data_IF_867171813130
#
_entry.id   IF_867171813130
#
_cell.length_a   1.000
_cell.length_b   1.000
_cell.length_c   1.000
_cell.angle_alpha   90.00
_cell.angle_beta   90.00
_cell.angle_gamma   90.00
#
_symmetry.space_group_name_H-M   'P 1'
#
loop_
_entity.id
_entity.type
_entity.pdbx_description
1 polymer ?
#
# COMPACT_ATOMS: atom_id res chain seq x y z
N UNK A 1 -21.89 4.12 18.69
CA UNK A 1 -22.40 4.08 17.43
C UNK A 1 -21.39 5.09 16.88
N UNK A 2 -20.92 6.54 17.20
CA UNK A 2 -19.65 7.20 16.50
C UNK A 2 -18.57 6.09 15.96
N UNK A 3 -17.80 5.20 16.37
CA UNK A 3 -16.39 4.75 16.23
C UNK A 3 -17.27 3.45 15.20
N UNK A 4 -18.52 3.39 15.38
CA UNK A 4 -18.71 2.12 14.30
C UNK A 4 -18.83 2.49 12.78
N UNK A 5 -19.39 3.95 12.69
CA UNK A 5 -19.82 4.62 11.47
C UNK A 5 -18.49 5.21 11.01
N UNK A 6 -17.36 5.69 11.98
CA UNK A 6 -15.78 5.75 11.47
C UNK A 6 -15.60 4.38 11.12
N UNK A 7 -15.32 3.54 11.61
CA UNK A 7 -14.83 2.22 11.14
C UNK A 7 -15.46 1.89 9.33
N UNK A 8 -16.85 1.79 9.52
CA UNK A 8 -17.57 1.65 7.85
C UNK A 8 -17.06 2.61 6.70
N UNK A 9 -17.15 3.78 7.28
CA UNK A 9 -16.47 4.59 6.58
C UNK A 9 -15.13 4.83 5.83
N UNK A 10 -14.34 4.04 7.17
CA UNK A 10 -13.11 3.09 6.68
C UNK A 10 -12.68 2.19 5.48
N UNK A 11 -13.84 1.52 6.01
CA UNK A 11 -13.42 0.02 5.20
C UNK A 11 -14.30 0.54 3.88
N UNK A 12 -15.15 1.12 3.40
CA UNK A 12 -15.97 1.95 2.32
C UNK A 12 -14.87 2.52 1.62
N UNK A 13 -14.11 3.47 2.52
CA UNK A 13 -12.91 3.78 1.29
C UNK A 13 -11.85 3.25 1.26
N UNK A 14 -11.49 2.20 1.53
CA UNK A 14 -10.25 0.85 1.39
C UNK A 14 -11.43 0.45 0.68
N UNK A 15 -12.59 -0.65 0.62
CA UNK A 15 -12.71 -1.04 -0.97
C UNK A 15 -12.85 -0.55 -2.04
N UNK A 16 -13.45 0.63 -1.87
CA UNK A 16 -13.77 1.43 -3.29
C UNK A 16 -12.27 1.52 -3.62
N UNK A 17 -11.35 2.32 -3.03
CA UNK A 17 -10.09 2.94 -3.53
C UNK A 17 -9.13 1.22 -3.75
N UNK A 18 -9.74 0.02 -3.40
CA UNK A 18 -8.98 -1.10 -3.68
C UNK A 18 -9.55 -1.43 -5.27
N UNK A 19 -11.26 -1.26 -5.09
CA UNK A 19 -11.59 -1.66 -6.61
C UNK A 19 -10.83 -1.00 -7.97
N UNK A 20 -11.07 0.41 -7.61
CA UNK A 20 -10.57 1.37 -8.55
C UNK A 20 -8.73 0.96 -8.63
N UNK A 21 -7.95 0.49 -8.12
CA UNK A 21 -6.34 0.15 -8.71
C UNK A 21 -6.88 -1.51 -8.96
N UNK A 22 -7.59 -2.17 -8.68
CA UNK A 22 -7.74 -3.59 -9.56
C UNK A 22 -8.20 -3.18 -10.44
N UNK A 23 -9.07 -2.22 -11.00
CA UNK A 23 -9.04 -2.27 -12.41
C UNK A 23 -8.08 -1.25 -12.74
N UNK A 24 -7.20 -0.69 -12.34
CA UNK A 24 -6.42 -0.50 -13.08
C UNK A 24 -5.51 -2.03 -13.27
N UNK A 25 -5.36 -1.93 -14.52
CA UNK A 25 -4.32 -3.41 -14.81
C UNK A 25 -3.08 -2.76 -15.83
N UNK A 26 -3.28 -1.24 -15.88
CA UNK A 26 -1.75 -0.57 -16.41
C UNK A 26 -0.52 -1.36 -15.70
N UNK A 27 0.52 -2.33 -16.10
CA UNK A 27 1.65 -2.60 -15.88
C UNK A 27 2.95 -1.42 -15.14
N UNK A 28 3.12 -1.39 -14.16
CA UNK A 28 4.33 -0.23 -13.84
C UNK A 28 5.61 -1.11 -13.94
N UNK A 29 6.81 -0.49 -14.76
CA UNK A 29 7.83 -0.80 -14.61
C UNK A 29 8.81 0.11 -13.26
N UNK A 30 9.09 -0.60 -12.73
CA UNK A 30 10.38 -0.01 -11.84
C UNK A 30 11.45 0.52 -12.67
N UNK A 31 12.42 2.00 -12.44
CA UNK A 31 13.06 2.31 -12.96
C UNK A 31 14.77 2.46 -11.87
N UNK A 32 15.26 1.66 -11.90
CA UNK A 32 16.22 1.72 -10.85
C UNK A 32 17.75 2.55 -11.07
N UNK A 33 17.94 3.97 -9.82
CA UNK A 33 18.25 4.68 -10.05
C UNK A 33 18.85 4.99 -9.13
N UNK A 34 20.97 5.32 -9.83
CA UNK A 34 21.11 5.85 -10.51
C UNK A 34 21.59 5.03 -11.58
N UNK A 35 21.78 5.54 -12.90
CA UNK A 35 22.01 4.74 -13.72
C UNK A 35 23.31 4.05 -13.86
N UNK A 36 23.79 2.88 -14.34
CA UNK A 36 25.05 2.43 -14.06
C UNK A 36 25.43 2.61 -15.73
N UNK A 37 26.76 3.15 -16.15
CA UNK A 37 27.29 3.27 -17.11
C UNK A 37 26.53 3.69 -18.67
N UNK A 38 25.35 4.70 -18.30
CA UNK A 38 24.60 4.99 -19.20
C UNK A 38 23.06 4.05 -19.26
N UNK A 39 23.27 3.10 -18.75
CA UNK A 39 22.18 2.07 -18.93
C UNK A 39 20.78 2.22 -17.79
N UNK A 40 19.97 2.44 -18.14
CA UNK A 40 18.87 2.02 -17.19
C UNK A 40 18.63 0.74 -16.99
N UNK A 41 18.35 0.00 -15.62
CA UNK A 41 18.09 -1.40 -15.43
C UNK A 41 16.60 -0.72 -14.58
N UNK A 42 15.52 -1.56 -15.55
CA UNK A 42 14.51 -2.28 -15.23
C UNK A 42 13.91 -3.15 -14.71
N UNK A 43 13.26 -2.99 -13.35
CA UNK A 43 12.58 -4.42 -12.74
C UNK A 43 11.62 -5.08 -13.89
N UNK A 44 11.29 -6.22 -13.87
CA UNK A 44 9.89 -6.69 -14.94
C UNK A 44 8.41 -6.63 -14.23
N UNK A 45 7.79 -5.84 -14.79
CA UNK A 45 6.54 -5.17 -14.82
C UNK A 45 5.70 -5.69 -13.81
N UNK A 46 5.05 -5.08 -12.89
CA UNK A 46 4.24 -5.36 -11.71
C UNK A 46 2.89 -4.45 -11.99
N UNK A 47 2.03 -5.53 -11.57
CA UNK A 47 0.67 -4.76 -11.73
C UNK A 47 0.59 -3.71 -10.47
N UNK A 48 -0.32 -2.37 -10.72
CA UNK A 48 -0.57 -1.47 -9.49
C UNK A 48 -1.01 -2.01 -8.51
N UNK A 49 -2.58 -2.81 -8.70
CA UNK A 49 -2.96 -3.38 -7.94
C UNK A 49 -2.18 -4.22 -6.67
N UNK A 50 -1.01 -5.10 -7.09
CA UNK A 50 -0.21 -5.80 -6.42
C UNK A 50 0.33 -4.54 -5.17
N UNK A 51 0.78 -3.34 -5.98
CA UNK A 51 1.85 -2.68 -5.06
C UNK A 51 0.68 -1.60 -3.81
N UNK A 52 -0.48 -1.98 -4.57
CA UNK A 52 -1.98 -1.39 -3.40
C UNK A 52 -2.13 -1.93 -2.04
N UNK A 53 -1.85 -3.34 -2.53
CA UNK A 53 -2.29 -4.37 -1.72
C UNK A 53 -1.06 -4.55 -0.79
N UNK A 54 0.22 -4.84 -0.77
CA UNK A 54 0.95 -4.80 -0.42
C UNK A 54 1.12 -3.59 0.96
N UNK A 55 1.16 -2.44 0.12
CA UNK A 55 1.33 -0.94 1.03
C UNK A 55 0.13 -0.69 1.74
N UNK A 56 -1.10 -1.84 1.99
CA UNK A 56 -2.21 -1.65 2.78
C UNK A 56 -1.99 -2.62 3.80
N UNK A 57 -1.29 -3.79 3.32
CA UNK A 57 -0.80 -4.63 4.74
C UNK A 57 0.55 -4.17 4.99
N UNK A 58 1.43 -3.05 4.69
CA UNK A 58 2.58 -2.58 5.25
C UNK A 58 1.82 -1.46 6.11
N UNK A 59 1.04 -0.73 5.78
CA UNK A 59 0.15 0.08 6.76
C UNK A 59 -0.34 -0.37 8.11
N UNK A 60 -1.37 -1.68 8.11
CA UNK A 60 -2.22 -2.02 8.83
C UNK A 60 -0.37 -2.66 10.21
N UNK A 61 0.46 -3.67 8.99
CA UNK A 61 1.24 -3.87 10.07
C UNK A 61 2.35 -2.52 10.65
N UNK A 62 2.65 -1.64 10.39
CA UNK A 62 3.27 -0.59 10.58
C UNK A 62 2.27 -0.01 12.26
N UNK A 63 0.73 0.18 11.82
CA UNK A 63 -0.07 0.68 12.67
C UNK A 63 -0.43 -0.07 14.52
N UNK A 64 -0.02 -1.63 13.51
CA UNK A 64 -0.05 -2.77 14.89
C UNK A 64 1.34 -2.60 15.76
N UNK A 65 2.49 -2.41 14.92
CA UNK A 65 3.79 -2.27 15.82
C UNK A 65 3.60 -0.77 16.81
N UNK A 66 3.50 0.05 16.11
CA UNK A 66 3.19 1.10 16.78
C UNK A 66 2.36 0.93 17.94
N UNK A 67 0.86 0.02 17.76
CA UNK A 67 0.33 0.01 18.86
C UNK A 67 0.79 -0.63 20.21
N UNK A 68 2.05 -1.61 19.52
CA UNK A 68 2.32 -2.61 20.50
C UNK A 68 3.58 -1.90 21.22
N UNK A 69 4.32 -0.87 20.23
CA UNK A 69 5.32 0.01 21.19
C UNK A 69 4.49 1.15 22.38
N UNK A 70 3.91 0.98 22.14
CA UNK A 70 3.01 2.08 22.93
C UNK A 70 2.47 1.56 24.49
N UNK A 71 1.86 0.16 24.29
CA UNK A 71 1.87 -1.01 25.22
C UNK A 71 3.56 -0.73 26.36
N UNK A 72 4.64 -1.04 25.50
CA UNK A 72 5.79 -1.11 26.28
C UNK A 72 6.09 0.20 27.24
N UNK A 73 5.92 1.35 26.55
CA UNK A 73 6.36 2.17 27.39
C UNK A 73 5.27 2.63 28.40
N UNK A 74 4.32 1.95 28.75
CA UNK A 74 3.42 2.52 29.83
C UNK A 74 3.87 0.97 31.00
#
# INVERSE_FOLDING_TARGET
MKSFFVFLLLFLTAGISGMLVFLNQQPITFILTPTFGGVYYTLPPVPVGLLVVLSFFAGVFVGYIIFLARGFFR
#
